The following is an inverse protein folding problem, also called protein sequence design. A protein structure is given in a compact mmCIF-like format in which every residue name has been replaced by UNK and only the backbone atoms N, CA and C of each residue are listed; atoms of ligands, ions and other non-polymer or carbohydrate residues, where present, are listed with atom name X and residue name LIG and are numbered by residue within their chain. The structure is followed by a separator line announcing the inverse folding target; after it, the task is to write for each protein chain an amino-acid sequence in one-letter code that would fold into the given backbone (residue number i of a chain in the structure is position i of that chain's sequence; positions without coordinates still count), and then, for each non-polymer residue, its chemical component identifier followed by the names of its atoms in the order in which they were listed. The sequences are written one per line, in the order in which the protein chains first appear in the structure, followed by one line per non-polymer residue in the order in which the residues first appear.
data_IF_206078943346
#
_entry.id   IF_206078943346
#
_cell.length_a   1.000
_cell.length_b   1.000
_cell.length_c   1.000
_cell.angle_alpha   90.00
_cell.angle_beta   90.00
_cell.angle_gamma   90.00
#
_symmetry.space_group_name_H-M   'P 1'
#
loop_
_entity.id
_entity.type
_entity.pdbx_description
1 polymer ?
#
# COMPACT_ATOMS: atom_id res chain seq x y z
N UNK A 1 -10.61 1.94 -14.66
CA UNK A 1 -10.82 2.58 -16.30
C UNK A 1 -12.42 3.46 -15.39
N UNK A 2 -13.37 3.02 -15.31
CA UNK A 2 -14.88 3.68 -14.79
C UNK A 2 -14.70 5.04 -13.82
N UNK A 3 -13.48 4.79 -12.82
CA UNK A 3 -13.74 5.76 -11.72
C UNK A 3 -13.30 7.13 -12.23
N UNK A 4 -12.08 6.97 -13.29
CA UNK A 4 -11.07 8.18 -13.81
C UNK A 4 -12.51 8.62 -15.23
N UNK A 5 -12.96 7.57 -15.46
CA UNK A 5 -14.08 8.47 -16.54
C UNK A 5 -14.81 9.24 -15.56
N UNK A 6 -15.62 9.25 -14.48
CA UNK A 6 -16.44 9.55 -13.72
C UNK A 6 -15.76 11.05 -12.93
N UNK A 7 -14.10 10.89 -12.64
CA UNK A 7 -13.39 11.87 -12.51
C UNK A 7 -13.17 13.15 -13.60
N UNK A 8 -12.53 12.65 -14.71
CA UNK A 8 -13.06 13.58 -15.96
C UNK A 8 -14.20 14.31 -16.19
N UNK A 9 -15.31 13.34 -16.01
CA UNK A 9 -16.73 14.19 -16.31
C UNK A 9 -16.58 15.53 -15.28
N UNK A 10 -16.12 15.25 -13.79
CA UNK A 10 -16.42 16.16 -12.44
C UNK A 10 -15.35 17.34 -13.34
N UNK A 11 -14.24 16.83 -13.63
CA UNK A 11 -13.41 18.05 -13.98
C UNK A 11 -14.03 18.90 -15.04
N UNK A 12 -14.38 18.47 -16.17
CA UNK A 12 -14.92 19.20 -17.58
C UNK A 12 -16.24 19.64 -16.66
N UNK A 13 -17.32 19.31 -15.83
CA UNK A 13 -18.21 19.84 -15.43
C UNK A 13 -17.80 21.06 -14.60
N UNK A 14 -16.93 21.33 -13.79
CA UNK A 14 -16.09 21.89 -13.05
C UNK A 14 -17.08 21.76 -11.74
N UNK A 15 -16.88 20.21 -11.49
CA UNK A 15 -17.52 19.78 -9.93
C UNK A 15 -16.81 19.78 -8.62
N UNK A 16 -15.77 20.28 -9.07
CA UNK A 16 -14.21 20.32 -8.12
C UNK A 16 -15.11 21.47 -6.94
N UNK A 17 -16.04 22.14 -6.95
CA UNK A 17 -16.64 22.99 -6.00
C UNK A 17 -17.32 21.71 -4.86
N UNK A 18 -17.68 20.38 -5.06
CA UNK A 18 -18.60 19.57 -4.00
C UNK A 18 -17.88 19.16 -3.08
N UNK A 19 -16.60 19.35 -3.44
CA UNK A 19 -15.26 18.27 -2.29
C UNK A 19 -14.96 19.76 -1.51
N UNK A 20 -14.78 20.69 -2.25
CA UNK A 20 -15.19 21.67 -0.59
C UNK A 20 -16.26 22.00 0.28
N UNK A 21 -17.33 21.37 0.50
CA UNK A 21 -19.04 20.89 1.07
C UNK A 21 -18.10 19.81 2.00
N UNK A 22 -16.89 19.25 1.71
CA UNK A 22 -17.02 17.75 2.98
C UNK A 22 -16.26 18.47 3.87
N UNK A 23 -16.74 18.62 4.54
CA UNK A 23 -16.17 18.97 6.01
C UNK A 23 -14.70 18.07 6.36
N UNK A 24 -13.81 19.27 7.23
CA UNK A 24 -12.40 18.55 7.54
C UNK A 24 -12.54 17.20 8.19
N UNK A 25 -13.48 17.24 9.83
CA UNK A 25 -13.75 16.09 10.54
C UNK A 25 -14.46 15.19 9.37
N UNK A 26 -14.67 14.54 8.46
CA UNK A 26 -15.13 14.05 8.04
C UNK A 26 -13.81 13.58 6.72
N UNK A 27 -13.20 14.20 6.41
CA UNK A 27 -12.01 13.26 6.06
C UNK A 27 -10.84 13.07 6.72
N UNK A 28 -10.73 13.19 8.05
CA UNK A 28 -10.22 13.09 9.15
C UNK A 28 -10.59 11.69 9.39
N UNK A 29 -11.80 11.51 10.07
CA UNK A 29 -12.23 10.44 10.20
C UNK A 29 -12.12 8.96 9.44
N UNK A 30 -12.40 9.70 7.88
CA UNK A 30 -12.11 8.51 7.37
C UNK A 30 -11.07 8.15 6.65
N UNK A 31 -9.76 9.05 7.17
CA UNK A 31 -8.39 8.43 6.58
C UNK A 31 -8.13 8.17 8.30
N UNK A 32 -8.66 8.17 9.68
CA UNK A 32 -7.99 7.31 10.70
C UNK A 32 -9.27 6.02 10.80
N UNK A 33 -9.97 5.99 9.89
CA UNK A 33 -10.88 4.17 9.84
C UNK A 33 -10.23 3.75 8.68
N UNK A 34 -9.63 4.07 7.79
CA UNK A 34 -8.45 3.36 6.45
C UNK A 34 -7.51 3.09 7.05
N UNK A 35 -6.95 4.33 7.91
CA UNK A 35 -5.60 3.62 8.76
C UNK A 35 -5.65 2.45 9.87
N UNK A 36 -6.88 2.41 10.36
CA UNK A 36 -7.17 1.27 11.27
C UNK A 36 -7.35 0.02 10.17
N UNK A 37 -8.20 0.01 9.51
CA UNK A 37 -8.16 -1.20 8.51
C UNK A 37 -7.02 -1.40 7.70
N UNK A 38 -5.95 -0.75 6.92
CA UNK A 38 -4.82 -0.76 6.86
C UNK A 38 -3.92 -1.70 7.81
N UNK A 39 -3.69 -1.04 8.91
CA UNK A 39 -2.55 -1.78 9.83
C UNK A 39 -3.51 -2.87 10.08
N UNK A 40 -4.93 -3.63 10.70
CA UNK A 40 -5.44 -5.00 10.68
C UNK A 40 -5.14 -5.74 9.33
N UNK A 41 -4.87 -5.23 8.07
CA UNK A 41 -4.76 -5.99 6.87
C UNK A 41 -2.86 -6.44 6.72
N UNK A 42 -2.28 -5.57 7.78
CA UNK A 42 -0.80 -5.85 7.67
C UNK A 42 -0.49 -6.02 8.92
N UNK A 43 -1.53 -6.72 9.71
CA UNK A 43 -1.02 -7.62 11.00
C UNK A 43 -1.10 -8.63 10.47
N UNK A 44 -2.57 -9.02 9.95
CA UNK A 44 -2.72 -11.15 9.06
C UNK A 44 -1.45 -11.22 8.59
N UNK A 45 -0.39 -10.55 7.43
CA UNK A 45 0.97 -10.38 7.05
C UNK A 45 1.87 -10.78 7.88
N UNK A 46 1.94 -9.98 8.59
CA UNK A 46 2.59 -9.75 9.52
C UNK A 46 3.02 -11.10 10.38
N UNK A 47 2.07 -12.00 11.10
CA UNK A 47 1.78 -13.11 11.57
C UNK A 47 1.86 -14.33 10.63
N UNK A 48 2.09 -14.03 8.90
CA UNK A 48 1.66 -15.29 8.06
C UNK A 48 0.45 -15.97 8.28
N UNK A 49 -0.65 -15.48 8.65
CA UNK A 49 -1.84 -15.99 8.95
C UNK A 49 -2.72 -16.36 7.64
N UNK A 50 -3.20 -17.41 6.81
CA UNK A 50 -3.81 -17.21 5.67
C UNK A 50 -5.31 -16.25 5.98
N UNK A 51 -5.47 -15.64 5.85
CA UNK A 51 -7.03 -15.17 5.80
C UNK A 51 -7.79 -14.25 4.79
N UNK A 52 -8.75 -14.69 4.11
CA UNK A 52 -9.59 -14.04 2.71
C UNK A 52 -10.47 -12.81 4.07
N UNK A 53 -10.40 -12.60 5.30
CA UNK A 53 -11.29 -11.63 5.77
C UNK A 53 -11.74 -10.12 5.23
N UNK A 54 -11.93 -9.52 4.93
CA UNK A 54 -12.37 -8.39 3.97
C UNK A 54 -12.83 -7.63 5.55
N UNK A 55 -12.14 -6.21 6.10
CA UNK A 55 -12.34 -5.49 6.88
C UNK A 55 -11.99 -5.83 8.09
N UNK A 56 -11.81 -4.66 8.88
CA UNK A 56 -11.35 -4.84 10.49
C UNK A 56 -11.25 -5.59 11.05
N UNK A 57 -12.51 -5.75 11.90
CA UNK A 57 -13.25 -6.42 12.63
C UNK A 57 -13.05 -7.93 11.70
N UNK A 58 -13.44 -8.52 11.02
CA UNK A 58 -13.22 -9.42 10.50
C UNK A 58 -12.15 -10.37 10.15
N UNK A 59 -10.84 -9.02 9.86
CA UNK A 59 -9.69 -9.82 10.19
C UNK A 59 -8.88 -9.81 11.39
N UNK A 60 -9.40 -9.13 12.90
CA UNK A 60 -9.54 -9.20 13.78
C UNK A 60 -9.73 -10.41 14.55
N UNK A 61 -10.97 -10.98 14.58
CA UNK A 61 -11.63 -12.49 14.14
C UNK A 61 -10.96 -13.19 14.06
N UNK A 62 -10.40 -13.21 12.78
CA UNK A 62 -9.45 -14.53 11.82
C UNK A 62 -8.60 -14.50 12.50
N UNK A 63 -7.72 -13.52 13.24
CA UNK A 63 -6.20 -13.51 13.56
C UNK A 63 -7.03 -14.57 15.27
N UNK A 64 -7.57 -13.85 15.91
CA UNK A 64 -7.72 -14.46 17.04
C UNK A 64 -7.92 -16.07 16.97
N UNK A 65 -8.93 -16.62 16.04
CA UNK A 65 -9.47 -17.47 15.77
C UNK A 65 -8.08 -18.64 15.22
N UNK A 66 -7.09 -18.36 14.81
CA UNK A 66 -6.36 -18.54 14.37
C UNK A 66 -4.79 -18.12 14.73
N UNK A 67 -5.04 -17.84 15.78
CA UNK A 67 -3.74 -17.01 16.67
C UNK A 67 -2.40 -18.26 17.02
N UNK A 68 -2.96 -19.50 16.62
CA UNK A 68 -1.74 -20.83 16.65
C UNK A 68 -1.30 -21.15 15.80
N UNK A 69 -1.76 -20.68 14.69
CA UNK A 69 -1.54 -21.04 13.11
C UNK A 69 -0.85 -19.91 12.58
N UNK A 70 0.07 -19.16 13.14
CA UNK A 70 1.06 -18.27 12.83
C UNK A 70 2.83 -18.79 12.51
N UNK A 71 3.09 -17.97 11.59
CA UNK A 71 4.36 -18.34 10.74
C UNK A 71 5.37 -17.70 11.64
N UNK A 72 6.28 -18.38 12.58
CA UNK A 72 7.24 -17.90 12.45
C UNK A 72 8.33 -16.93 11.45
N UNK A 73 8.62 -17.20 10.61
CA UNK A 73 9.80 -16.70 9.84
C UNK A 73 8.98 -15.53 9.57
N UNK A 74 7.21 -15.37 9.14
CA UNK A 74 6.82 -14.45 9.08
C UNK A 74 6.47 -12.98 9.19
N UNK A 75 6.85 -13.58 11.09
CA UNK A 75 6.88 -12.52 12.51
C UNK A 75 8.47 -12.02 11.89
N UNK A 76 9.07 -13.02 12.10
CA UNK A 76 10.69 -12.65 12.41
C UNK A 76 11.18 -11.57 11.63
N UNK A 77 10.98 -12.19 10.42
CA UNK A 77 11.48 -11.06 8.85
C UNK A 77 10.70 -10.08 9.07
N UNK A 78 9.19 -9.44 9.08
CA UNK A 78 8.25 -8.40 9.24
C UNK A 78 8.54 -7.58 10.80
N UNK A 79 9.18 -8.01 11.77
CA UNK A 79 9.97 -7.60 12.82
C UNK A 79 11.07 -6.51 12.94
N UNK A 80 11.72 -7.92 11.56
CA UNK A 80 12.92 -6.95 11.26
C UNK A 80 12.98 -5.88 10.32
N UNK A 81 11.84 -6.05 9.07
CA UNK A 81 11.55 -4.84 8.52
C UNK A 81 11.19 -3.64 8.80
N UNK A 82 10.36 -3.70 10.06
CA UNK A 82 9.89 -2.78 11.07
C UNK A 82 10.83 -1.90 11.50
N UNK A 83 12.01 -2.91 12.30
CA UNK A 83 13.51 -2.33 13.16
C UNK A 83 14.37 -1.68 11.96
N UNK A 84 14.50 -2.19 10.74
CA UNK A 84 15.36 -1.62 9.59
C UNK A 84 14.89 -0.18 9.55
N UNK A 85 13.50 -0.33 8.98
CA UNK A 85 12.51 0.98 8.28
C UNK A 85 12.43 1.84 9.53
N UNK A 86 12.48 1.56 10.94
CA UNK A 86 12.56 3.15 11.85
C UNK A 86 14.03 2.86 12.06
N UNK A 87 14.89 2.19 12.16
CA UNK A 87 16.33 2.58 12.12
C UNK A 87 17.38 3.89 11.31
N UNK A 88 16.45 3.31 10.38
CA UNK A 88 17.00 4.31 9.17
C UNK A 88 16.28 5.37 8.63
N UNK A 89 15.49 5.76 9.53
CA UNK A 89 14.45 6.91 9.97
C UNK A 89 15.18 7.27 10.61
N UNK A 90 15.57 6.94 11.68
CA UNK A 90 16.10 7.44 12.84
C UNK A 90 17.51 8.47 12.42
N UNK A 91 18.53 7.41 11.51
CA UNK A 91 19.57 7.83 11.35
C UNK A 91 19.38 9.63 10.83
N UNK A 92 18.30 10.02 9.81
CA UNK A 92 18.63 11.27 8.96
C UNK A 92 18.31 12.41 10.80
N UNK A 93 18.19 11.94 11.87
CA UNK A 93 18.30 12.64 12.98
C UNK A 93 19.93 13.02 13.77
N UNK A 94 20.83 11.69 13.66
CA UNK A 94 21.84 12.06 13.97
C UNK A 94 22.48 13.74 13.66
N UNK A 95 22.99 14.17 14.83
CA UNK A 95 23.62 15.64 14.04
C UNK A 95 25.35 15.73 13.63
N UNK A 96 25.31 15.65 12.15
CA UNK A 96 26.59 15.36 11.66
C UNK A 96 27.54 16.66 11.67
N UNK A 97 28.48 16.98 12.08
CA UNK A 97 29.08 18.37 12.17
C UNK A 97 29.47 19.13 10.75
N UNK A 98 28.96 19.61 10.02
CA UNK A 98 28.61 20.06 8.56
C UNK A 98 30.10 21.23 7.98
N UNK A 99 31.25 20.84 9.25
CA UNK A 99 31.98 22.24 9.45
C UNK A 99 33.01 21.51 8.25
N UNK A 100 33.11 20.79 8.05
CA UNK A 100 34.13 19.61 6.66
C UNK A 100 33.40 19.10 5.91
N UNK A 101 34.66 18.79 4.98
CA UNK A 101 33.63 18.97 3.44
C UNK A 101 32.78 17.22 3.40
N UNK A 102 33.88 16.83 4.00
CA UNK A 102 33.22 15.41 4.47
C UNK A 102 32.21 15.23 5.69
N UNK A 103 31.57 16.21 6.27
CA UNK A 103 30.61 16.11 7.07
C UNK A 103 29.27 16.29 6.15
N UNK A 104 29.45 17.26 5.81
CA UNK A 104 28.49 17.95 4.13
C UNK A 104 28.04 16.17 3.06
N UNK A 105 29.27 15.87 2.97
CA UNK A 105 28.64 14.34 2.36
C UNK A 105 28.42 13.38 3.12
N UNK A 106 28.94 13.09 3.99
CA UNK A 106 28.20 12.02 5.07
C UNK A 106 26.79 12.42 5.37
N UNK A 107 26.25 13.92 5.63
CA UNK A 107 24.77 14.17 6.10
C UNK A 107 24.35 13.95 4.69
N UNK A 108 24.18 13.79 3.40
CA UNK A 108 23.86 14.23 2.18
C UNK A 108 24.04 12.16 1.99
N UNK A 109 24.83 12.02 2.05
CA UNK A 109 24.73 10.17 2.08
C UNK A 109 23.94 9.47 3.30
N UNK A 110 23.42 9.93 4.23
CA UNK A 110 22.57 9.34 5.53
C UNK A 110 21.43 9.21 5.28
N UNK A 111 20.69 10.73 4.26
CA UNK A 111 19.62 11.37 3.70
C UNK A 111 19.30 10.55 2.87
N UNK A 112 20.43 10.16 1.78
CA UNK A 112 20.21 9.23 0.38
C UNK A 112 19.75 7.86 1.02
N UNK A 113 20.53 7.42 1.80
CA UNK A 113 20.00 6.20 2.58
C UNK A 113 18.77 5.73 3.35
N UNK A 114 18.73 7.12 3.87
CA UNK A 114 16.94 7.10 4.35
C UNK A 114 15.45 7.11 3.50
N UNK A 115 16.06 8.15 2.17
CA UNK A 115 15.40 8.10 1.34
C UNK A 115 14.99 6.78 0.82
N UNK A 116 15.66 5.88 0.62
CA UNK A 116 15.91 4.54 -0.12
C UNK A 116 15.02 3.89 0.48
N UNK A 117 15.14 3.77 2.02
CA UNK A 117 14.79 2.62 2.96
C UNK A 117 13.78 1.54 2.41
N UNK A 118 12.76 1.95 1.69
CA UNK A 118 11.85 1.07 1.30
C UNK A 118 12.33 0.59 0.24
N UNK A 119 12.88 0.78 -0.86
CA UNK A 119 13.69 -0.25 -1.95
C UNK A 119 15.22 -1.25 -1.39
N UNK A 120 15.87 -0.54 -0.11
CA UNK A 120 16.74 -1.37 0.56
C UNK A 120 16.30 -2.46 0.89
N UNK A 121 14.95 -2.20 1.86
CA UNK A 121 14.55 -3.70 2.36
C UNK A 121 14.06 -4.30 1.68
N UNK A 122 13.39 -4.31 0.30
CA UNK A 122 12.68 -5.26 -0.80
C UNK A 122 14.28 -6.10 -1.46
N UNK A 123 15.21 -4.97 -1.33
CA UNK A 123 16.37 -5.62 -2.28
C UNK A 123 17.08 -6.86 -1.14
N UNK A 124 17.54 -6.04 0.18
CA UNK A 124 18.22 -7.15 0.81
C UNK A 124 16.80 -8.27 1.30
N UNK A 125 15.78 -8.23 1.34
CA UNK A 125 14.87 -9.36 1.84
C UNK A 125 14.89 -10.29 0.24
N UNK A 126 14.38 -9.63 -0.80
CA UNK A 126 14.46 -10.27 -2.28
C UNK A 126 15.92 -11.05 -2.44
N UNK A 127 17.23 -10.72 -1.88
CA UNK A 127 18.52 -11.41 -2.12
C UNK A 127 18.70 -12.44 -0.71
N UNK A 128 18.56 -12.48 0.50
CA UNK A 128 18.07 -13.48 1.58
C UNK A 128 17.42 -14.88 0.93
N UNK A 129 15.67 -14.21 0.71
CA UNK A 129 15.24 -15.28 -0.22
C UNK A 129 15.51 -15.71 -0.94
N UNK A 130 16.29 -15.45 -2.44
CA UNK A 130 16.98 -15.80 -3.50
C UNK A 130 17.92 -16.68 -2.91
N UNK A 131 19.01 -16.50 -1.66
CA UNK A 131 20.57 -17.70 -0.96
C UNK A 131 19.44 -18.08 -0.37
N UNK A 132 18.46 -18.26 0.19
CA UNK A 132 17.42 -19.09 1.00
C UNK A 132 17.01 -20.37 -0.07
N UNK A 133 16.56 -19.85 -1.32
CA UNK A 133 15.96 -21.28 -2.32
C UNK A 133 16.56 -21.84 -2.83
N UNK A 134 17.58 -21.24 -3.06
CA UNK A 134 19.06 -21.77 -3.81
C UNK A 134 20.46 -22.68 -2.46
N UNK A 135 19.79 -22.93 -1.48
CA UNK A 135 20.90 -23.27 -0.61
C UNK A 135 20.22 -24.79 -0.35
N UNK A 136 19.11 -25.14 -1.26
CA UNK A 136 18.73 -27.04 -0.84
C UNK A 136 18.28 -27.07 0.14
N UNK A 137 18.15 -26.32 1.27
CA UNK A 137 17.54 -26.37 2.62
C UNK A 137 15.86 -26.43 2.29
N UNK A 138 15.03 -27.13 3.22
CA UNK A 138 14.00 -26.89 3.13
C UNK A 138 12.68 -25.80 2.92
N UNK A 139 11.83 -25.81 2.65
CA UNK A 139 10.68 -24.78 2.20
C UNK A 139 11.03 -23.12 2.80
N UNK A 140 11.09 -22.50 2.26
CA UNK A 140 11.85 -20.60 2.67
C UNK A 140 11.12 -20.26 3.97
N UNK A 141 11.15 -20.18 5.09
CA UNK A 141 10.84 -20.32 6.32
C UNK A 141 9.12 -19.10 6.25
N UNK A 142 9.21 -18.10 5.29
CA UNK A 142 8.30 -17.04 4.92
C UNK A 142 7.50 -16.77 3.54
N UNK A 143 6.45 -16.29 4.12
CA UNK A 143 5.76 -16.68 2.68
C UNK A 143 6.02 -15.87 1.51
N UNK A 144 6.44 -16.23 0.19
CA UNK A 144 7.25 -15.65 -1.26
C UNK A 144 5.85 -14.90 -1.63
N UNK A 145 5.85 -14.01 -2.15
CA UNK A 145 4.97 -12.94 -3.26
C UNK A 145 4.21 -13.38 -4.36
N UNK A 146 4.88 -15.18 -4.72
CA UNK A 146 4.43 -15.86 -5.57
C UNK A 146 5.02 -15.58 -6.70
N UNK A 147 4.32 -16.06 -8.40
CA UNK A 147 4.96 -15.90 -9.40
C UNK A 147 4.37 -14.17 -9.83
N UNK A 148 5.01 -13.35 -9.88
CA UNK A 148 5.04 -12.40 -11.01
C UNK A 148 5.39 -12.98 -12.65
N UNK A 149 4.14 -12.61 -13.32
CA UNK A 149 4.12 -13.17 -15.23
C UNK A 149 5.29 -11.98 -15.24
N UNK A 150 5.92 -12.26 -16.43
CA UNK A 150 7.11 -11.53 -16.91
C UNK A 150 6.27 -10.77 -17.90
N UNK A 151 6.61 -9.91 -18.32
CA UNK A 151 6.13 -8.57 -19.35
C UNK A 151 4.96 -8.01 -19.51
N UNK A 152 4.64 -6.74 -20.01
CA UNK A 152 3.90 -5.87 -19.83
C UNK A 152 2.33 -6.28 -20.35
N UNK A 153 1.33 -6.72 -19.41
CA UNK A 153 0.04 -7.06 -19.82
C UNK A 153 -0.54 -6.77 -21.10
N UNK A 154 -1.23 -7.61 -21.93
CA UNK A 154 -1.88 -7.51 -23.17
C UNK A 154 -2.56 -6.02 -23.38
N UNK A 155 -2.30 -5.28 -23.99
CA UNK A 155 -3.50 -3.89 -24.50
C UNK A 155 -5.35 -4.89 -24.28
N UNK A 156 -6.03 -4.63 -23.47
CA UNK A 156 -7.11 -5.05 -23.37
C UNK A 156 -8.64 -3.63 -23.41
N UNK A 157 -9.48 -3.94 -23.99
CA UNK A 157 -10.46 -3.03 -23.80
C UNK A 157 -10.98 -3.23 -22.16
N UNK A 158 -11.42 -1.78 -21.93
CA UNK A 158 -11.67 -1.91 -20.62
C UNK A 158 -13.50 -2.17 -20.20
N UNK A 159 -13.98 -2.40 -21.78
CA UNK A 159 -15.48 -2.63 -21.87
C UNK A 159 -15.66 -4.54 -22.25
N UNK A 160 -14.89 -5.09 -21.65
CA UNK A 160 -15.22 -6.55 -22.07
C UNK A 160 -15.71 -7.32 -21.26
N UNK A 161 -16.79 -8.67 -21.85
CA UNK A 161 -16.92 -9.71 -21.16
C UNK A 161 -16.01 -10.41 -20.08
N UNK A 162 -16.46 -10.34 -18.81
CA UNK A 162 -15.14 -11.16 -17.63
C UNK A 162 -15.43 -12.95 -18.03
N UNK A 163 -14.05 -13.41 -18.40
CA UNK A 163 -14.81 -15.16 -18.36
C UNK A 163 -13.96 -15.44 -16.48
N UNK A 164 -14.49 -16.51 -15.89
CA UNK A 164 -14.83 -16.43 -14.64
C UNK A 164 -14.69 -17.90 -14.72
N UNK A 165 -13.60 -19.09 -14.57
CA UNK A 165 -13.96 -20.31 -15.33
C UNK A 165 -15.02 -20.32 -16.18
N UNK A 166 -15.73 -21.47 -16.20
CA UNK A 166 -16.98 -21.44 -16.90
C UNK A 166 -17.45 -20.29 -17.48
N UNK A 167 -17.63 -19.39 -16.52
CA UNK A 167 -18.90 -18.69 -16.67
C UNK A 167 -18.59 -17.42 -17.58
N UNK A 168 -19.53 -16.32 -18.09
CA UNK A 168 -19.23 -15.53 -18.85
C UNK A 168 -19.87 -14.12 -18.12
N UNK A 169 -19.30 -13.18 -17.66
CA UNK A 169 -19.83 -12.28 -16.90
C UNK A 169 -20.13 -10.74 -17.97
N UNK A 170 -20.96 -10.87 -18.65
CA UNK A 170 -21.40 -9.47 -19.00
C UNK A 170 -21.03 -8.24 -18.31
N UNK A 171 -20.77 -7.45 -19.36
CA UNK A 171 -20.05 -5.98 -18.78
C UNK A 171 -20.87 -5.21 -17.60
N UNK A 172 -22.26 -4.86 -17.98
CA UNK A 172 -23.42 -4.51 -16.97
C UNK A 172 -23.20 -5.00 -15.86
N UNK A 173 -22.90 -6.64 -15.99
CA UNK A 173 -23.63 -7.40 -14.81
C UNK A 173 -22.14 -6.90 -13.58
N UNK A 174 -21.24 -6.70 -14.29
CA UNK A 174 -19.72 -6.20 -13.57
C UNK A 174 -19.86 -4.68 -12.99
N UNK A 175 -20.38 -3.88 -13.76
CA UNK A 175 -20.98 -2.81 -13.42
C UNK A 175 -21.89 -2.18 -12.21
N UNK A 176 -22.83 -3.03 -12.23
CA UNK A 176 -23.86 -3.74 -11.04
C UNK A 176 -23.18 -3.89 -10.19
N UNK A 177 -22.51 -5.12 -9.91
CA UNK A 177 -21.84 -5.58 -9.15
C UNK A 177 -20.70 -4.83 -8.31
N UNK A 178 -20.08 -3.38 -9.24
CA UNK A 178 -19.59 -2.40 -8.46
C UNK A 178 -20.15 -1.50 -7.72
N UNK A 179 -21.79 -1.54 -8.01
CA UNK A 179 -22.77 -1.03 -7.03
C UNK A 179 -22.16 0.99 -6.82
N UNK A 180 -22.50 0.93 -5.73
CA UNK A 180 -21.48 1.92 -4.88
C UNK A 180 -20.43 2.41 -4.77
N UNK A 181 -19.55 1.68 -5.14
CA UNK A 181 -18.00 2.20 -5.48
C UNK A 181 -18.03 2.94 -6.76
N UNK A 182 -18.78 2.64 -7.17
CA UNK A 182 -18.94 3.63 -8.56
C UNK A 182 -18.67 5.17 -8.51
N UNK A 183 -19.18 5.55 -7.69
CA UNK A 183 -19.08 6.91 -7.30
C UNK A 183 -18.19 7.54 -5.86
N UNK A 184 -18.16 6.44 -5.23
CA UNK A 184 -17.49 6.74 -3.98
C UNK A 184 -15.85 6.63 -4.32
N UNK A 185 -15.55 5.34 -4.81
CA UNK A 185 -13.58 5.61 -5.28
C UNK A 185 -13.46 7.06 -6.09
N UNK A 186 -14.37 7.44 -7.08
CA UNK A 186 -13.63 8.91 -7.79
C UNK A 186 -13.87 10.04 -6.78
N UNK A 187 -14.93 9.99 -5.76
CA UNK A 187 -14.92 11.06 -5.00
C UNK A 187 -13.88 11.26 -3.92
N UNK A 188 -13.29 9.76 -3.40
CA UNK A 188 -12.04 9.57 -2.01
C UNK A 188 -10.62 9.92 -3.19
N UNK A 189 -10.66 9.41 -3.79
CA UNK A 189 -10.09 10.29 -4.89
C UNK A 189 -9.29 11.55 -5.31
N UNK A 190 -10.45 12.58 -5.48
CA UNK A 190 -10.40 13.36 -5.72
C UNK A 190 -10.52 14.26 -4.69
N UNK A 191 -10.61 13.67 -2.72
CA UNK A 191 -10.91 14.57 -2.20
C UNK A 191 -9.30 14.10 -1.28
N UNK A 192 -8.49 12.67 -1.49
CA UNK A 192 -7.05 12.73 -1.51
C UNK A 192 -6.15 14.34 -1.95
N UNK A 193 -6.46 13.78 -3.85
CA UNK A 193 -6.04 14.79 -4.42
C UNK A 193 -5.50 16.16 -4.03
N UNK A 194 -6.88 16.82 -3.32
CA UNK A 194 -6.99 17.79 -2.96
C UNK A 194 -6.60 18.44 -1.66
N UNK A 195 -6.73 17.08 -0.67
CA UNK A 195 -6.09 17.27 0.78
C UNK A 195 -4.45 17.39 -0.19
N UNK A 196 -3.74 16.69 -0.47
CA UNK A 196 -2.11 17.12 -0.73
C UNK A 196 -2.36 18.05 -1.87
N UNK A 197 -2.76 18.51 -2.60
CA UNK A 197 -2.82 19.64 -3.40
C UNK A 197 -2.92 21.31 -2.47
N UNK A 198 -3.75 21.29 -1.18
CA UNK A 198 -3.54 21.79 0.26
C UNK A 198 -2.88 21.99 0.86
N UNK A 199 -2.00 20.80 1.16
CA UNK A 199 -1.32 20.57 2.15
C UNK A 199 0.37 21.53 1.38
N UNK A 200 0.88 21.02 0.36
CA UNK A 200 1.78 21.49 -0.59
C UNK A 200 1.27 22.92 -0.70
N UNK A 201 -0.06 23.70 -1.19
CA UNK A 201 -0.30 24.86 -1.09
C UNK A 201 -0.20 25.92 0.34
N UNK A 202 -0.08 25.39 1.42
CA UNK A 202 0.24 26.09 2.85
C UNK A 202 1.55 25.65 3.33
N UNK A 203 2.67 24.82 2.56
CA UNK A 203 3.83 24.76 2.76
C UNK A 203 4.81 25.64 2.14
N UNK A 204 4.32 26.62 1.13
CA UNK A 204 4.63 27.81 0.49
C UNK A 204 4.02 28.82 0.78
N UNK A 205 3.76 29.11 2.50
CA UNK A 205 3.47 30.55 2.85
C UNK A 205 4.39 30.34 4.25
#
# INVERSE_FOLDING_TARGET
FLAGVVELLMGIFKLGFLVSFIPIPVTSAFTSATSIIIIGTQLKHLFGIPSNARGFFQTVYSLSAKITQFSAGDLVLGGIAIGFLLALRQITKIPVKEDTAGGRFLKKFLWYVSLSRNALIVLITSTVAYRWSNSGEDEVPFKLSGHVKAGIPGFELPIHNVHVGNETIPYFEVVKDLGSSLILVPLVAILANVSIAKAFSKSSQ
#
